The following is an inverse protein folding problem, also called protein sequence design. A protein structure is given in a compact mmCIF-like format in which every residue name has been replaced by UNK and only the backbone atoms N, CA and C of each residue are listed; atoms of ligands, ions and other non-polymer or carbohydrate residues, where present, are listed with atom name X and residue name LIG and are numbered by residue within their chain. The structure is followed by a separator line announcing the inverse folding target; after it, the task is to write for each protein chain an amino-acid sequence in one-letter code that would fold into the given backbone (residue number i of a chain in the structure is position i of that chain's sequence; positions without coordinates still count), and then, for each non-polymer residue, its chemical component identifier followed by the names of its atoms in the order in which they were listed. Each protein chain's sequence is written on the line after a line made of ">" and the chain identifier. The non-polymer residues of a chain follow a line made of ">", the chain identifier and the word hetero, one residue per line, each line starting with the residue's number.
data_IF_219974259149
#
_entry.id   IF_219974259149
#
_cell.length_a   1.000
_cell.length_b   1.000
_cell.length_c   1.000
_cell.angle_alpha   90.00
_cell.angle_beta   90.00
_cell.angle_gamma   90.00
#
_symmetry.space_group_name_H-M   'P 1'
#
loop_
_entity.id
_entity.type
_entity.pdbx_description
1 polymer ?
#
# COMPACT_ATOMS: atom_id res chain seq x y z
N UNK A 1 5.71 16.47 -25.37
CA UNK A 1 4.25 15.46 -25.16
C UNK A 1 4.28 14.99 -23.55
N UNK A 2 3.36 15.20 -22.95
CA UNK A 2 3.28 14.57 -21.34
C UNK A 2 3.69 12.76 -21.29
N UNK A 3 4.37 13.23 -20.15
CA UNK A 3 5.14 11.35 -19.95
C UNK A 3 3.91 10.84 -19.42
N UNK A 4 4.26 9.47 -20.03
CA UNK A 4 2.79 8.52 -19.35
C UNK A 4 3.14 8.33 -17.93
N UNK A 5 2.16 8.27 -17.30
CA UNK A 5 2.23 7.80 -15.89
C UNK A 5 2.67 6.65 -15.69
N UNK A 6 3.12 5.41 -16.39
CA UNK A 6 4.29 4.52 -16.10
C UNK A 6 5.36 4.26 -15.91
N UNK A 7 5.83 5.83 -16.63
CA UNK A 7 7.15 6.13 -16.68
C UNK A 7 7.32 7.12 -15.34
N UNK A 8 7.03 7.08 -14.42
CA UNK A 8 7.52 7.48 -12.97
C UNK A 8 8.17 6.01 -12.68
N UNK A 9 7.81 4.75 -12.84
CA UNK A 9 9.00 4.05 -13.15
C UNK A 9 10.11 3.94 -13.68
N UNK A 10 10.49 4.75 -14.13
CA UNK A 10 12.36 4.94 -15.32
C UNK A 10 13.56 4.69 -14.45
N UNK A 11 14.06 4.46 -15.09
CA UNK A 11 15.45 3.79 -14.92
C UNK A 11 16.02 5.18 -13.91
N UNK A 12 16.19 6.07 -14.05
CA UNK A 12 16.52 7.22 -13.09
C UNK A 12 15.70 7.09 -11.64
N UNK A 13 14.78 6.69 -11.60
CA UNK A 13 13.62 6.27 -10.30
C UNK A 13 14.76 5.01 -9.64
N UNK A 14 14.86 4.28 -10.67
CA UNK A 14 15.33 2.83 -9.72
C UNK A 14 16.86 2.81 -9.57
N UNK A 15 17.52 3.95 -10.33
CA UNK A 15 18.66 4.33 -9.67
C UNK A 15 18.89 5.08 -8.36
N UNK A 16 18.16 5.70 -8.29
CA UNK A 16 18.05 6.60 -6.74
C UNK A 16 17.39 5.38 -5.43
N UNK A 17 16.67 4.71 -6.05
CA UNK A 17 16.10 3.74 -5.39
C UNK A 17 17.28 2.67 -4.88
N UNK A 18 17.58 2.16 -5.75
CA UNK A 18 18.40 1.15 -5.65
C UNK A 18 20.50 2.21 -4.54
N UNK A 19 19.99 3.02 -4.57
CA UNK A 19 21.01 3.73 -3.68
C UNK A 19 20.69 4.08 -2.46
N UNK A 20 19.25 4.53 -2.37
CA UNK A 20 18.91 4.64 -0.85
C UNK A 20 18.63 3.00 -0.19
N UNK A 21 18.71 1.92 -1.13
CA UNK A 21 18.38 0.67 -0.39
C UNK A 21 19.71 0.47 0.23
N UNK A 22 21.09 0.93 -0.69
CA UNK A 22 22.39 0.31 -0.35
C UNK A 22 23.01 1.22 0.80
N UNK A 23 22.32 2.23 1.05
CA UNK A 23 22.53 3.15 2.48
C UNK A 23 21.92 2.48 3.33
N UNK A 24 20.83 1.61 3.11
CA UNK A 24 20.03 1.02 4.66
C UNK A 24 20.45 -0.27 4.54
N UNK A 25 21.10 -0.94 3.39
CA UNK A 25 21.58 -2.47 3.46
C UNK A 25 22.94 -2.32 3.19
N UNK A 26 24.39 -2.41 3.57
CA UNK A 26 25.53 -2.89 2.97
C UNK A 26 25.39 -3.54 1.92
N UNK A 27 24.61 -4.56 1.89
CA UNK A 27 24.73 -6.43 1.32
C UNK A 27 24.04 -5.77 -0.14
N UNK A 28 23.16 -4.29 -0.17
CA UNK A 28 22.49 -4.59 -1.15
C UNK A 28 23.02 -3.81 -2.52
N UNK A 29 23.25 -4.92 -3.45
CA UNK A 29 24.21 -4.40 -4.63
C UNK A 29 23.06 -3.74 -5.74
N UNK A 30 22.99 -2.30 -5.93
CA UNK A 30 22.67 -1.50 -7.09
C UNK A 30 22.39 -1.74 -8.17
N UNK A 31 23.78 -2.19 -8.89
CA UNK A 31 23.64 -2.32 -10.54
C UNK A 31 23.02 -3.47 -10.76
N UNK A 32 23.07 -4.93 -9.86
CA UNK A 32 22.54 -6.29 -10.04
C UNK A 32 21.38 -5.92 -10.31
N UNK A 33 20.54 -4.86 -9.04
CA UNK A 33 19.11 -4.31 -8.45
C UNK A 33 18.38 -4.00 -10.36
N UNK A 34 19.18 -2.67 -10.16
CA UNK A 34 18.86 -2.13 -11.19
C UNK A 34 18.54 -2.76 -12.87
N UNK A 35 19.57 -3.18 -13.43
CA UNK A 35 19.90 -4.32 -14.35
C UNK A 35 18.72 -5.11 -14.64
N UNK A 36 18.46 -5.57 -13.09
CA UNK A 36 16.78 -6.97 -13.07
C UNK A 36 15.78 -6.01 -13.16
N UNK A 37 15.83 -5.35 -12.50
CA UNK A 37 14.36 -4.39 -12.39
C UNK A 37 13.53 -3.73 -13.59
N UNK A 38 14.82 -2.99 -14.62
CA UNK A 38 14.57 -2.59 -16.01
C UNK A 38 14.50 -2.97 -17.02
N UNK A 39 14.91 -4.71 -16.52
CA UNK A 39 14.37 -5.51 -18.03
C UNK A 39 13.20 -5.75 -18.32
N UNK A 40 13.14 -5.67 -19.53
CA UNK A 40 12.04 -5.40 -20.38
C UNK A 40 11.02 -4.65 -19.82
N UNK A 41 11.13 -3.42 -19.23
CA UNK A 41 10.22 -2.86 -18.14
C UNK A 41 9.37 -1.80 -19.23
N UNK A 42 9.84 -1.71 -20.78
CA UNK A 42 8.75 -1.27 -21.55
C UNK A 42 7.46 -1.79 -21.66
N UNK A 43 7.35 -2.99 -21.48
CA UNK A 43 6.19 -3.90 -22.13
C UNK A 43 5.13 -3.83 -20.89
N UNK A 44 5.53 -3.94 -19.61
CA UNK A 44 4.77 -2.92 -18.20
C UNK A 44 4.08 -2.15 -18.30
N UNK A 45 2.77 -2.30 -18.23
CA UNK A 45 2.24 -0.85 -17.69
C UNK A 45 2.78 -0.82 -16.03
N UNK A 46 1.80 0.51 -15.62
CA UNK A 46 2.35 0.95 -14.75
C UNK A 46 2.35 -0.45 -13.40
N UNK A 47 0.64 -1.04 -12.82
CA UNK A 47 0.95 -1.61 -11.66
C UNK A 47 2.11 -3.19 -11.62
N UNK A 48 2.32 -3.37 -12.91
CA UNK A 48 3.10 -4.51 -13.56
C UNK A 48 4.03 -4.05 -13.36
N UNK A 49 4.62 -2.72 -13.30
CA UNK A 49 6.22 -2.60 -13.28
C UNK A 49 6.40 -1.74 -11.48
N UNK A 50 5.20 -1.75 -10.59
CA UNK A 50 5.06 -2.01 -9.20
C UNK A 50 5.49 -3.47 -8.94
N UNK A 51 4.19 -4.01 -9.13
CA UNK A 51 4.89 -5.80 -8.61
C UNK A 51 6.14 -6.23 -9.42
N UNK A 52 6.43 -5.84 -10.73
CA UNK A 52 7.83 -6.21 -11.01
C UNK A 52 9.16 -5.91 -10.00
N UNK A 53 8.80 -4.55 -9.47
CA UNK A 53 9.95 -3.96 -8.91
C UNK A 53 9.64 -4.59 -6.71
N UNK A 54 8.42 -5.19 -6.61
CA UNK A 54 8.27 -6.15 -4.94
C UNK A 54 8.91 -7.23 -5.40
N UNK A 55 8.60 -7.99 -7.17
CA UNK A 55 9.57 -9.56 -6.58
C UNK A 55 11.18 -9.33 -6.83
N UNK A 56 11.39 -8.31 -7.91
CA UNK A 56 12.75 -8.17 -7.89
C UNK A 56 13.41 -7.94 -6.21
N UNK A 57 13.20 -7.13 -6.11
CA UNK A 57 13.26 -6.35 -4.13
C UNK A 57 13.31 -7.79 -3.57
N UNK A 58 12.38 -8.62 -3.50
CA UNK A 58 12.35 -9.67 -2.71
C UNK A 58 13.74 -10.43 -2.66
N UNK A 59 14.24 -10.46 -3.74
CA UNK A 59 15.84 -11.43 -3.94
C UNK A 59 17.03 -10.72 -3.79
N UNK A 60 16.44 -9.47 -3.74
CA UNK A 60 17.98 -8.46 -2.85
C UNK A 60 17.82 -7.87 -1.56
N UNK A 61 16.75 -8.24 -1.10
CA UNK A 61 16.27 -8.04 0.48
C UNK A 61 16.75 -9.24 0.95
N UNK A 62 16.86 -9.22 2.29
CA UNK A 62 17.14 -10.35 3.32
C UNK A 62 15.67 -11.36 3.38
N UNK A 63 16.68 -12.66 3.25
CA UNK A 63 15.68 -13.53 3.49
C UNK A 63 14.16 -13.61 4.65
N UNK A 64 15.30 -12.58 5.61
CA UNK A 64 14.56 -12.62 6.84
C UNK A 64 13.20 -11.53 6.87
N UNK A 65 12.14 -11.28 6.87
CA UNK A 65 11.36 -10.82 6.72
C UNK A 65 11.28 -9.34 7.48
N UNK A 66 11.79 -9.64 9.04
CA UNK A 66 11.97 -8.31 9.66
C UNK A 66 12.74 -7.64 9.49
N UNK A 67 13.99 -8.16 8.91
CA UNK A 67 15.31 -7.06 8.47
C UNK A 67 15.00 -6.63 7.49
N UNK A 68 13.41 -7.14 6.43
CA UNK A 68 13.13 -6.57 5.53
C UNK A 68 12.53 -5.66 5.25
N UNK A 69 11.46 -5.63 6.15
CA UNK A 69 10.67 -4.51 6.80
C UNK A 69 11.47 -3.58 7.38
N UNK A 70 12.64 -3.34 8.35
CA UNK A 70 13.65 -2.68 8.91
C UNK A 70 13.69 -1.95 7.67
N UNK A 71 14.59 -2.33 6.48
CA UNK A 71 15.27 -2.20 5.90
C UNK A 71 14.21 -1.05 4.79
N UNK A 72 13.25 -1.62 4.60
CA UNK A 72 12.10 -0.86 3.79
C UNK A 72 11.59 0.38 4.96
N UNK A 73 11.63 0.11 5.83
CA UNK A 73 11.22 1.36 6.73
C UNK A 73 12.60 2.41 6.68
N UNK A 74 13.53 2.18 6.90
CA UNK A 74 14.49 3.33 6.27
C UNK A 74 14.49 4.10 5.14
N UNK A 75 14.32 3.47 3.69
CA UNK A 75 14.12 3.74 2.45
C UNK A 75 13.29 4.75 2.18
N UNK A 76 11.77 3.86 2.81
CA UNK A 76 10.38 4.93 2.42
C UNK A 76 10.61 6.44 2.50
N UNK A 77 11.11 6.87 3.85
CA UNK A 77 10.81 8.23 3.87
C UNK A 77 11.36 9.42 2.93
N UNK A 78 12.16 8.47 1.65
CA UNK A 78 12.84 9.12 0.78
C UNK A 78 12.18 9.28 -1.06
N UNK A 79 10.73 8.64 -0.56
CA UNK A 79 9.95 8.56 -1.17
C UNK A 79 8.33 9.04 -1.30
N UNK A 80 8.27 10.23 -0.42
CA UNK A 80 6.97 10.26 0.09
C UNK A 80 6.17 10.87 -1.40
N UNK A 81 4.94 10.63 -0.96
CA UNK A 81 3.38 11.32 -1.88
C UNK A 81 3.81 11.33 -3.42
N UNK A 82 4.59 10.12 -3.49
CA UNK A 82 4.74 9.48 -4.86
C UNK A 82 3.68 8.35 -5.31
N UNK A 83 2.91 7.80 -6.51
CA UNK A 83 2.62 6.78 -6.94
C UNK A 83 3.54 5.08 -6.70
N UNK A 84 4.49 5.85 -6.84
CA UNK A 84 6.13 4.70 -6.68
C UNK A 84 6.18 4.31 -5.50
N UNK A 85 5.72 4.90 -4.30
CA UNK A 85 5.91 4.69 -3.30
C UNK A 85 4.67 3.51 -2.69
N UNK A 86 3.63 3.04 -3.32
CA UNK A 86 3.48 2.07 -3.44
C UNK A 86 3.78 0.75 -3.24
N UNK A 87 4.78 0.91 -3.86
CA UNK A 87 6.10 -0.50 -4.17
C UNK A 87 6.65 -1.18 -2.26
N UNK A 88 6.60 -0.06 -1.89
CA UNK A 88 6.58 -0.59 -0.23
C UNK A 88 5.94 -1.46 0.61
N UNK A 89 3.86 -1.21 0.58
CA UNK A 89 3.25 -1.78 0.93
C UNK A 89 3.14 -3.08 0.54
N UNK A 90 3.43 -2.53 -1.19
CA UNK A 90 2.45 -4.04 -2.08
C UNK A 90 3.71 -5.00 -1.60
N UNK A 91 5.24 -4.60 -1.20
CA UNK A 91 5.67 -5.85 -0.47
C UNK A 91 5.34 -6.56 0.56
N UNK A 92 4.63 -5.85 1.54
CA UNK A 92 4.53 -6.17 2.46
C UNK A 92 2.50 -7.26 2.34
N UNK A 93 1.74 -6.60 1.34
CA UNK A 93 0.58 -7.20 0.64
C UNK A 93 1.01 -8.71 -0.01
N UNK A 94 2.51 -8.73 -0.59
CA UNK A 94 2.51 -10.26 -1.25
C UNK A 94 3.49 -11.00 -0.33
N UNK A 95 4.48 -10.61 0.80
CA UNK A 95 5.16 -11.23 1.62
C UNK A 95 5.10 -11.40 3.21
N UNK A 96 4.12 -10.77 3.28
CA UNK A 96 3.74 -10.19 5.06
C UNK A 96 2.65 -10.82 5.46
N UNK A 97 2.49 -12.28 5.13
CA UNK A 97 0.90 -12.84 5.13
C UNK A 97 1.46 -13.80 6.64
N UNK A 98 2.58 -14.25 6.75
CA UNK A 98 2.72 -15.01 8.03
C UNK A 98 3.17 -14.62 9.30
N UNK A 99 3.40 -12.97 9.59
CA UNK A 99 3.43 -11.88 9.90
C UNK A 99 2.27 -10.77 10.39
N UNK A 100 1.99 -11.53 11.03
CA UNK A 100 0.49 -10.18 10.56
C UNK A 100 0.58 -8.93 11.35
N UNK A 101 1.44 -8.93 12.54
CA UNK A 101 1.55 -7.91 13.48
C UNK A 101 2.57 -7.23 12.95
N UNK A 102 3.73 -7.38 12.94
CA UNK A 102 4.66 -7.06 12.51
C UNK A 102 3.99 -6.03 10.67
N UNK A 103 3.37 -6.96 9.75
CA UNK A 103 3.37 -6.32 8.75
C UNK A 103 1.89 -5.29 8.97
N UNK A 104 1.13 -5.22 9.33
CA UNK A 104 -0.04 -4.61 10.06
C UNK A 104 0.15 -3.16 10.34
N UNK A 105 1.44 -3.21 11.63
CA UNK A 105 2.63 -2.54 11.78
C UNK A 105 3.27 -1.45 10.29
N UNK A 106 3.99 -2.37 9.87
CA UNK A 106 4.70 -1.73 8.90
C UNK A 106 3.59 -0.87 7.61
N UNK A 107 2.49 -1.64 7.10
CA UNK A 107 1.36 -0.48 6.88
C UNK A 107 1.00 0.17 7.04
N UNK A 108 0.30 0.47 8.68
CA UNK A 108 0.41 1.75 9.07
C UNK A 108 1.61 2.80 9.16
N UNK A 109 2.70 2.72 9.35
CA UNK A 109 3.59 3.17 9.23
C UNK A 109 3.92 4.14 7.88
N UNK A 110 3.59 3.16 6.77
CA UNK A 110 4.38 3.38 5.02
C UNK A 110 3.02 4.22 4.39
N UNK A 111 1.53 3.78 4.70
CA UNK A 111 0.49 4.83 4.65
C UNK A 111 0.68 5.90 4.89
N UNK A 112 1.52 6.96 5.48
CA UNK A 112 2.38 8.04 5.99
C UNK A 112 3.02 8.96 4.83
N UNK A 113 3.97 8.01 3.93
CA UNK A 113 4.26 8.56 2.87
C UNK A 113 3.58 7.81 1.57
N UNK A 114 2.37 7.56 1.45
CA UNK A 114 1.66 7.56 -0.17
C UNK A 114 0.29 6.62 0.40
N UNK A 115 0.31 5.41 0.49
CA UNK A 115 -0.90 4.99 0.69
C UNK A 115 -0.94 3.30 0.96
N UNK A 116 -1.22 2.89 1.59
CA UNK A 116 -1.50 1.33 2.26
C UNK A 116 -2.11 0.27 1.32
N UNK A 117 -3.62 1.44 1.07
CA UNK A 117 -4.88 0.62 0.15
C UNK A 117 -4.89 -0.56 -0.39
N UNK A 118 -4.39 -0.57 -1.08
CA UNK A 118 -4.08 -2.04 -2.52
C UNK A 118 -3.60 -3.37 -1.10
N UNK A 119 -2.74 -2.80 -0.41
CA UNK A 119 -1.49 -3.54 0.50
C UNK A 119 -2.97 -4.62 1.36
N UNK A 120 -3.23 -3.71 2.23
CA UNK A 120 -4.32 -4.15 3.28
C UNK A 120 -5.29 -4.85 2.78
N UNK A 121 -5.98 -4.83 1.65
CA UNK A 121 -6.72 -5.66 0.88
C UNK A 121 -6.07 -7.32 1.08
N UNK A 122 -4.68 -7.07 0.63
CA UNK A 122 -4.19 -8.65 0.83
C UNK A 122 -4.93 -9.12 2.41
N UNK A 123 -4.50 -8.57 3.24
CA UNK A 123 -4.80 -9.02 4.54
C UNK A 123 -6.44 -8.80 4.85
N UNK A 124 -6.96 -8.04 4.11
CA UNK A 124 -8.27 -8.54 4.14
C UNK A 124 -9.50 -9.46 3.63
N UNK A 125 -8.65 -10.18 2.42
CA UNK A 125 -9.12 -11.23 1.93
C UNK A 125 -8.78 -12.74 2.61
N UNK A 126 -7.30 -12.19 3.50
CA UNK A 126 -7.37 -13.74 4.25
C UNK A 126 -8.22 -13.49 5.68
N UNK A 127 -8.30 -12.52 6.22
CA UNK A 127 -8.55 -12.50 7.69
C UNK A 127 -9.37 -11.54 7.58
N UNK A 128 -10.47 -11.25 6.88
CA UNK A 128 -11.30 -10.30 6.74
C UNK A 128 -12.35 -9.65 8.40
N UNK A 129 -11.84 -10.78 9.47
CA UNK A 129 -12.66 -10.19 10.93
C UNK A 129 -11.04 -9.41 11.61
N UNK A 130 -10.54 -10.48 11.53
CA UNK A 130 -9.14 -9.72 12.19
C UNK A 130 -8.57 -8.54 11.94
N UNK A 131 -8.54 -8.55 10.07
CA UNK A 131 -8.07 -7.29 9.85
C UNK A 131 -9.03 -5.65 10.04
N UNK A 132 -10.59 -5.90 9.91
CA UNK A 132 -11.27 -4.70 10.31
C UNK A 132 -10.91 -4.71 11.94
N UNK A 133 -10.76 -5.77 12.39
CA UNK A 133 -10.70 -5.16 14.07
C UNK A 133 -9.71 -4.02 14.13
N UNK A 134 -8.38 -4.39 13.31
CA UNK A 134 -7.69 -3.80 13.18
C UNK A 134 -7.97 -2.02 12.80
N UNK A 135 -8.83 -1.83 11.23
CA UNK A 135 -8.39 -0.66 10.66
C UNK A 135 -9.55 0.09 11.59
N UNK A 136 -10.72 -0.76 12.37
CA UNK A 136 -12.02 0.11 13.48
C UNK A 136 -10.95 1.12 14.49
N UNK A 137 -9.84 0.60 14.93
CA UNK A 137 -9.19 1.13 15.47
C UNK A 137 -8.14 2.46 14.91
N UNK A 138 -7.60 2.35 13.44
CA UNK A 138 -7.39 2.89 12.91
C UNK A 138 -8.11 4.08 12.47
N UNK A 139 -9.58 3.93 12.86
CA UNK A 139 -10.45 5.16 12.33
C UNK A 139 -10.27 6.16 13.36
N UNK A 140 -9.61 6.06 14.73
CA UNK A 140 -9.14 6.55 15.95
C UNK A 140 -7.96 7.28 15.66
N UNK A 141 -7.30 7.05 14.89
CA UNK A 141 -5.68 7.43 14.80
C UNK A 141 -5.61 8.71 14.74
N UNK A 142 -4.42 9.33 15.55
CA UNK A 142 -4.25 10.97 15.42
C UNK A 142 -3.69 11.32 14.12
N UNK A 143 -2.75 10.29 13.33
CA UNK A 143 -2.92 10.53 11.94
C UNK A 143 -4.00 10.18 10.65
N UNK A 144 -4.07 11.38 9.99
CA UNK A 144 -5.10 11.12 9.05
C UNK A 144 -4.46 10.43 8.05
N UNK A 145 -3.51 10.09 7.49
CA UNK A 145 -3.20 8.98 6.37
C UNK A 145 -3.57 7.67 6.97
N UNK A 146 -3.51 7.60 7.96
CA UNK A 146 -4.55 6.65 8.88
C UNK A 146 -5.70 6.06 9.13
N UNK A 147 -6.48 7.16 9.35
CA UNK A 147 -7.81 7.31 9.64
C UNK A 147 -8.74 6.89 8.22
N UNK A 148 -7.74 7.77 7.17
CA UNK A 148 -8.36 7.43 5.63
C UNK A 148 -8.20 6.13 5.42
N UNK A 149 -6.53 5.42 5.45
CA UNK A 149 -6.86 3.87 5.39
C UNK A 149 -7.81 3.28 5.91
N UNK A 150 -8.45 3.63 6.97
CA UNK A 150 -9.56 2.45 7.39
C UNK A 150 -10.53 2.73 6.72
N UNK A 151 -10.79 4.20 5.92
CA UNK A 151 -11.78 4.29 5.28
C UNK A 151 -11.53 3.79 3.69
N UNK A 152 -10.74 3.88 3.09
CA UNK A 152 -10.51 3.49 1.45
C UNK A 152 -10.13 1.98 1.44
N UNK A 153 -8.98 1.72 2.53
CA UNK A 153 -8.64 0.21 2.16
C UNK A 153 -9.63 -0.69 2.22
N UNK A 154 -10.94 -0.23 3.28
CA UNK A 154 -12.04 -1.25 3.62
C UNK A 154 -13.38 -0.97 2.51
N UNK A 155 -12.85 -0.56 1.07
CA UNK A 155 -13.94 -0.22 0.41
C UNK A 155 -14.53 -1.16 -0.73
N UNK A 156 -15.70 -1.64 -0.71
CA UNK A 156 -16.22 -2.36 -1.37
C UNK A 156 -15.88 -2.55 -2.91
N UNK A 157 -15.49 -1.28 -3.49
CA UNK A 157 -15.27 -1.41 -4.88
C UNK A 157 -13.85 -0.44 -4.92
N UNK A 158 -13.07 -0.71 -4.51
CA UNK A 158 -11.62 -0.08 -4.84
C UNK A 158 -11.36 -0.03 -6.23
N UNK A 159 -11.47 1.26 -6.66
CA UNK A 159 -10.54 1.08 -8.08
C UNK A 159 -9.04 0.70 -8.11
N UNK A 160 -8.87 0.09 -9.16
CA UNK A 160 -7.37 -0.76 -9.37
C UNK A 160 -6.81 -1.88 -8.42
N UNK A 161 -8.17 -2.25 -7.72
CA UNK A 161 -8.15 -3.33 -6.37
C UNK A 161 -9.39 -4.21 -7.24
N UNK A 162 -9.39 -5.44 -6.18
CA UNK A 162 -10.30 -6.91 -6.45
C UNK A 162 -10.48 -6.17 -5.37
N UNK A 163 -12.40 -6.70 -5.63
CA UNK A 163 -13.50 -6.40 -5.00
C UNK A 163 -13.49 -7.01 -3.45
N UNK A 164 -14.06 -6.27 -2.49
CA UNK A 164 -14.00 -6.89 -0.84
C UNK A 164 -16.14 -7.47 -1.13
N UNK A 165 -16.45 -8.84 -1.80
CA UNK A 165 -17.42 -8.95 -1.69
C UNK A 165 -18.07 -9.32 -0.38
N UNK A 166 -17.88 -9.49 0.52
CA UNK A 166 -18.04 -10.07 2.31
C UNK A 166 -18.90 -8.83 2.81
N UNK A 167 -17.40 -7.43 2.43
CA UNK A 167 -17.99 -6.17 2.36
C UNK A 167 -19.20 -5.79 1.74
N UNK A 168 -19.52 -5.75 0.30
CA UNK A 168 -19.98 -5.21 -0.08
C UNK A 168 -21.69 -6.17 0.20
N UNK A 169 -21.82 -7.10 0.78
CA UNK A 169 -22.93 -7.61 1.00
C UNK A 169 -22.95 -7.38 2.48
N UNK A 170 -22.10 -6.88 3.37
CA UNK A 170 -22.53 -6.65 4.91
C UNK A 170 -21.96 -4.81 4.83
N UNK A 171 -23.12 -3.73 4.64
CA UNK A 171 -22.17 -2.63 5.10
C UNK A 171 -22.08 -2.14 7.09
N UNK A 172 -22.50 -3.50 7.39
CA UNK A 172 -22.37 -3.37 9.08
C UNK A 172 -20.59 -3.90 9.52
N UNK A 173 -20.42 -4.32 8.69
CA UNK A 173 -19.08 -4.24 8.90
C UNK A 173 -18.06 -3.38 8.75
N UNK A 174 -18.33 -2.33 7.67
CA UNK A 174 -17.63 -1.03 8.05
C UNK A 174 -17.83 -0.25 8.60
N UNK A 175 -19.39 0.21 8.65
CA UNK A 175 -20.38 1.14 9.47
C UNK A 175 -19.57 1.77 10.70
N UNK A 176 -19.03 0.91 11.93
CA UNK A 176 -18.69 1.94 12.78
C UNK A 176 -16.85 2.41 12.30
N UNK A 177 -16.44 2.17 11.29
CA UNK A 177 -15.38 2.91 10.75
C UNK A 177 -16.09 4.71 9.98
N UNK A 178 -17.08 3.75 9.31
CA UNK A 178 -17.81 5.43 8.65
C UNK A 178 -18.06 6.62 9.62
N UNK A 179 -18.70 5.99 10.68
CA UNK A 179 -20.00 6.56 11.78
C UNK A 179 -19.10 7.36 12.83
N UNK A 180 -17.38 6.43 12.70
CA UNK A 180 -16.43 7.85 13.27
C UNK A 180 -15.38 8.95 12.34
N UNK A 181 -15.90 8.17 10.95
CA UNK A 181 -15.28 9.31 10.32
C UNK A 181 -15.82 10.33 9.43
N UNK A 182 -17.28 10.40 9.67
CA UNK A 182 -18.09 10.87 8.42
C UNK A 182 -18.25 12.61 9.24
N UNK A 183 -17.22 12.98 10.15
CA UNK A 183 -17.13 14.04 10.19
C UNK A 183 -15.91 14.49 10.86
N UNK A 184 -15.15 13.92 10.23
CA UNK A 184 -13.56 13.75 10.68
C UNK A 184 -13.03 15.44 10.03
N UNK A 185 -12.55 16.31 10.67
CA UNK A 185 -11.50 17.42 10.02
C UNK A 185 -11.11 17.53 8.94
N UNK A 186 -10.29 16.52 8.48
CA UNK A 186 -9.69 16.30 6.99
C UNK A 186 -10.59 16.01 6.22
N UNK A 187 -9.97 17.26 4.95
CA UNK A 187 -11.01 16.60 3.53
C UNK A 187 -10.65 15.58 2.88
N UNK A 188 -9.47 15.35 3.23
CA UNK A 188 -8.69 13.53 2.77
C UNK A 188 -9.52 12.45 3.14
N UNK A 189 -10.13 12.31 4.60
CA UNK A 189 -10.31 11.50 4.85
C UNK A 189 -12.02 11.77 4.66
N UNK A 190 -12.58 13.06 4.61
CA UNK A 190 -13.79 12.73 4.48
C UNK A 190 -14.48 12.26 2.70
N UNK A 191 -13.71 12.89 2.07
CA UNK A 191 -13.54 12.39 0.48
C UNK A 191 -13.59 10.70 0.26
N UNK A 192 -12.49 10.14 1.13
CA UNK A 192 -13.01 8.41 1.72
C UNK A 192 -13.95 8.18 2.14
N UNK A 193 -14.47 8.68 3.09
CA UNK A 193 -16.23 8.26 3.42
C UNK A 193 -16.94 8.26 2.50
N UNK A 194 -16.65 9.35 1.65
CA UNK A 194 -17.78 10.09 0.79
C UNK A 194 -18.03 8.84 -0.53
N UNK A 195 -16.50 8.40 -0.96
CA UNK A 195 -16.43 7.58 -1.78
C UNK A 195 -17.10 5.94 -1.73
N UNK A 196 -16.37 5.30 0.09
CA UNK A 196 -16.87 4.42 0.04
C UNK A 196 -18.42 4.34 0.22
N UNK A 197 -19.05 5.28 0.57
CA UNK A 197 -20.82 5.63 0.78
C UNK A 197 -21.67 5.18 -0.84
N UNK A 198 -20.46 5.96 -1.82
CA UNK A 198 -20.68 5.95 -3.00
C UNK A 198 -20.74 4.61 -3.37
N UNK A 199 -19.73 3.56 -3.03
CA UNK A 199 -19.54 2.35 -3.84
C UNK A 199 -20.67 1.43 -3.29
N UNK A 200 -20.94 1.89 -2.03
CA UNK A 200 -22.61 1.11 -1.11
C UNK A 200 -23.99 1.30 -2.02
N UNK A 201 -23.90 2.70 -2.32
CA UNK A 201 -25.10 3.35 -3.33
C UNK A 201 -25.11 2.97 -4.52
N UNK A 202 -24.03 2.53 -5.20
CA UNK A 202 -23.88 2.01 -6.46
C UNK A 202 -24.50 0.53 -6.74
N UNK A 203 -24.33 -0.23 -5.09
CA UNK A 203 -24.63 -1.86 -5.18
C UNK A 203 -26.51 -2.04 -4.69
N UNK A 204 -26.34 -1.12 -3.73
CA UNK A 204 -27.84 -0.73 -2.89
C UNK A 204 -27.81 0.54 -3.05
N UNK A 205 -28.89 1.04 -4.13
CA UNK A 205 -29.34 2.30 -4.41
C UNK A 205 -29.92 3.32 -2.97
#
# INVERSE_FOLDING_TARGET
>A
MAEALKDMFNKKFYERLALEFQKADKNFHPDKFVKQVVKDIDALSLNQRMRNTTMVLKQHLPADYSKAIDILSKVIPEFKSHYTSLLFPDFIGQYGHDDFKLSIEALKYFTQFGSSEFAIREFLKRDLNKTLGVMKKWAEDKNHHVRRLASEGSRPRLPWSFNLDPIAKDPELTRPILEMLKSDSELYVKKSVANHLNDFSRINP
#
